data_IF_091797261973
#
_entry.id   IF_091797261973
#
_cell.length_a   1.000
_cell.length_b   1.000
_cell.length_c   1.000
_cell.angle_alpha   90.00
_cell.angle_beta   90.00
_cell.angle_gamma   90.00
#
_symmetry.space_group_name_H-M   'P 1'
#
loop_
_entity.id
_entity.type
_entity.pdbx_description
1 polymer ?
#
# COMPACT_ATOMS: atom_id res chain seq x y z
N UNK A 1 16.73 -11.61 13.45
CA UNK A 1 16.61 -12.05 12.25
C UNK A 1 17.28 -10.94 11.41
N UNK A 2 17.86 -11.70 10.46
CA UNK A 2 19.73 -10.62 9.60
C UNK A 2 18.18 -9.71 8.57
N UNK A 3 17.92 -8.45 9.13
CA UNK A 3 17.30 -7.64 8.38
C UNK A 3 18.42 -6.76 7.63
N UNK A 4 19.33 -7.16 6.33
CA UNK A 4 20.42 -6.91 5.91
C UNK A 4 19.71 -5.27 5.09
N UNK A 5 19.57 -4.50 5.89
CA UNK A 5 19.50 -3.19 5.91
C UNK A 5 20.71 -2.73 4.75
N UNK A 6 20.75 -2.06 3.81
CA UNK A 6 21.73 -1.35 2.58
C UNK A 6 21.48 -0.52 2.69
N UNK A 7 22.22 0.66 3.08
CA UNK A 7 22.18 2.29 2.22
C UNK A 7 22.76 2.15 0.86
N UNK A 8 22.29 3.20 0.46
CA UNK A 8 22.76 3.99 -0.81
C UNK A 8 23.06 5.31 -0.30
N UNK A 9 24.37 5.70 -0.51
CA UNK A 9 25.01 6.82 -0.51
C UNK A 9 25.26 7.85 -1.52
N UNK A 10 24.30 8.79 -2.23
CA UNK A 10 24.11 9.79 -2.64
C UNK A 10 24.46 11.03 -2.59
N UNK A 11 25.61 10.89 -3.58
CA UNK A 11 26.78 12.65 -3.40
C UNK A 11 25.38 13.72 -4.00
N UNK A 12 25.06 14.40 -3.45
CA UNK A 12 24.82 16.37 -4.12
C UNK A 12 25.78 16.81 -3.93
N UNK A 13 25.80 18.61 -4.64
CA UNK A 13 27.07 19.37 -4.10
C UNK A 13 27.29 19.65 -2.80
N UNK A 14 26.11 20.08 -2.00
CA UNK A 14 26.66 20.33 -0.58
C UNK A 14 26.31 19.26 0.48
N UNK A 15 25.32 18.08 0.29
CA UNK A 15 24.61 16.98 0.72
C UNK A 15 25.28 15.46 0.43
N UNK A 16 25.22 15.17 1.32
CA UNK A 16 25.38 13.75 1.55
C UNK A 16 23.76 13.17 1.87
N UNK A 17 23.42 12.04 0.58
CA UNK A 17 21.72 11.60 1.35
C UNK A 17 21.90 10.25 1.23
N UNK A 18 21.86 9.86 2.29
CA UNK A 18 21.64 8.04 2.67
C UNK A 18 20.25 7.87 2.51
N UNK A 19 20.18 6.73 1.72
CA UNK A 19 18.79 5.99 1.52
C UNK A 19 18.69 4.55 2.24
N UNK A 20 18.18 4.40 3.03
CA UNK A 20 17.91 3.09 3.80
C UNK A 20 16.27 2.40 3.61
N UNK A 21 16.52 1.15 2.95
CA UNK A 21 15.23 0.63 2.93
C UNK A 21 15.14 -1.02 3.83
N UNK A 22 14.11 -0.80 4.15
CA UNK A 22 14.14 -2.16 5.05
C UNK A 22 12.53 -2.80 4.76
N UNK A 23 12.46 -4.44 4.78
CA UNK A 23 11.44 -4.95 4.62
C UNK A 23 11.73 -6.79 5.03
N UNK A 24 10.64 -7.28 4.73
CA UNK A 24 10.07 -8.19 5.40
C UNK A 24 9.77 -9.65 3.62
N UNK A 25 10.14 -8.84 2.70
CA UNK A 25 9.77 -9.71 1.72
C UNK A 25 8.23 -10.44 1.56
N UNK A 26 7.76 -9.87 2.61
CA UNK A 26 6.13 -10.27 3.10
C UNK A 26 5.42 -9.06 3.02
N UNK A 27 5.37 -8.11 2.31
CA UNK A 27 4.44 -7.12 2.16
C UNK A 27 4.25 -5.82 2.92
N UNK A 28 5.38 -6.12 4.16
CA UNK A 28 5.86 -4.67 4.94
C UNK A 28 7.51 -3.95 4.46
N UNK A 29 7.12 -3.20 4.49
CA UNK A 29 8.09 -1.99 3.96
C UNK A 29 8.42 -0.94 4.78
N UNK A 30 9.77 -0.91 5.06
CA UNK A 30 10.18 0.77 5.51
C UNK A 30 10.79 1.76 4.34
N UNK A 31 10.73 2.69 4.27
CA UNK A 31 12.07 3.38 3.30
C UNK A 31 12.25 5.15 4.42
N UNK A 32 13.21 5.48 4.35
CA UNK A 32 14.13 6.15 5.48
C UNK A 32 15.13 7.03 4.70
N UNK A 33 15.14 8.16 4.61
CA UNK A 33 16.13 9.65 4.09
C UNK A 33 16.85 10.12 5.15
N UNK A 34 18.27 10.04 5.28
CA UNK A 34 19.30 11.15 5.94
C UNK A 34 19.95 11.95 5.12
N UNK A 35 19.93 12.88 5.72
CA UNK A 35 20.92 14.04 5.09
C UNK A 35 21.85 14.30 6.17
N UNK A 36 22.73 14.80 5.45
CA UNK A 36 23.80 15.22 6.02
C UNK A 36 24.61 16.22 5.73
N UNK A 37 25.10 17.54 6.08
CA UNK A 37 26.10 18.00 5.60
C UNK A 37 27.43 17.66 4.28
N UNK A 38 27.55 18.00 3.74
CA UNK A 38 28.78 17.45 2.94
C UNK A 38 30.49 17.33 3.81
N UNK A 39 30.28 18.31 4.44
CA UNK A 39 32.06 18.36 5.85
C UNK A 39 31.59 17.45 6.57
N UNK A 40 30.73 17.29 7.06
CA UNK A 40 30.46 16.33 8.52
C UNK A 40 30.27 15.11 7.94
N UNK A 41 30.21 14.03 7.29
CA UNK A 41 30.10 12.94 7.18
C UNK A 41 29.96 12.41 8.43
N UNK A 42 28.43 12.04 9.28
CA UNK A 42 28.15 11.34 10.06
C UNK A 42 28.78 9.82 9.01
N UNK A 43 29.93 8.98 9.17
CA UNK A 43 30.48 8.19 8.82
C UNK A 43 29.30 7.08 8.56
N UNK A 44 29.92 6.26 7.25
CA UNK A 44 29.20 5.10 6.43
C UNK A 44 28.56 3.85 7.48
N UNK A 45 28.95 4.22 8.85
CA UNK A 45 27.70 3.89 9.97
C UNK A 45 26.20 3.86 9.53
N UNK A 46 25.51 3.43 9.17
CA UNK A 46 24.60 3.11 7.84
C UNK A 46 23.80 3.90 9.00
N UNK A 47 22.74 5.00 8.37
CA UNK A 47 21.94 5.48 8.92
C UNK A 47 20.86 4.92 10.59
N UNK A 48 21.43 4.29 11.48
CA UNK A 48 20.66 4.00 12.64
C UNK A 48 19.22 4.43 12.31
N UNK A 49 18.71 4.20 11.68
CA UNK A 49 17.48 4.33 11.47
C UNK A 49 16.41 3.46 11.57
N UNK A 50 15.89 3.64 13.42
CA UNK A 50 15.15 2.63 14.15
C UNK A 50 13.98 2.74 13.02
N UNK A 51 13.84 1.29 12.48
CA UNK A 51 12.63 1.93 11.34
C UNK A 51 11.47 1.91 11.86
N UNK A 52 10.89 2.10 13.13
CA UNK A 52 9.49 2.15 13.91
C UNK A 52 8.79 2.99 13.26
N UNK A 53 9.34 3.94 12.40
CA UNK A 53 8.02 5.17 11.87
C UNK A 53 7.35 5.14 10.51
N UNK A 54 7.52 4.04 9.58
CA UNK A 54 6.85 4.52 8.06
C UNK A 54 7.34 2.92 8.17
N UNK A 55 6.64 1.76 8.62
CA UNK A 55 5.98 0.53 8.07
C UNK A 55 5.14 0.37 7.85
N UNK A 56 4.68 0.57 6.13
CA UNK A 56 3.52 0.85 5.39
C UNK A 56 3.36 -0.97 4.86
N UNK A 57 2.00 -1.72 5.26
CA UNK A 57 1.68 -2.45 4.93
C UNK A 57 1.19 -2.54 3.21
N UNK A 58 1.63 -3.41 2.57
CA UNK A 58 1.39 -3.24 1.35
C UNK A 58 0.57 -4.30 1.31
N UNK A 59 -0.89 -4.15 0.27
CA UNK A 59 -1.59 -5.32 -0.16
C UNK A 59 -1.36 -6.66 -0.34
N UNK A 60 -1.77 -7.37 0.02
CA UNK A 60 -1.66 -8.97 -0.61
C UNK A 60 -1.29 -8.96 -1.94
N UNK A 61 -0.07 -9.37 -2.43
CA UNK A 61 -0.09 -9.73 -3.91
C UNK A 61 -1.29 -10.16 -4.38
N UNK A 62 -2.13 -10.04 -5.18
CA UNK A 62 -3.40 -10.71 -6.40
C UNK A 62 -2.58 -11.68 -7.71
N UNK A 63 -3.58 -12.61 -7.61
CA UNK A 63 -3.42 -13.29 -8.91
C UNK A 63 -4.51 -13.17 -9.36
N UNK A 64 -4.06 -13.24 -10.80
CA UNK A 64 -5.38 -13.10 -12.38
C UNK A 64 -6.25 -14.71 -12.41
N UNK A 65 -5.36 -15.85 -11.45
CA UNK A 65 -5.49 -17.20 -11.36
C UNK A 65 -5.10 -17.85 -10.01
N UNK A 66 -6.09 -18.66 -9.58
CA UNK A 66 -5.82 -19.56 -8.50
C UNK A 66 -4.55 -20.28 -8.29
N UNK A 67 -3.70 -20.77 -9.19
CA UNK A 67 -2.76 -21.35 -9.61
C UNK A 67 -1.57 -21.76 -8.80
N UNK A 68 -0.85 -20.42 -8.48
CA UNK A 68 0.34 -20.54 -8.19
C UNK A 68 0.35 -19.30 -6.91
N UNK A 69 1.44 -19.02 -6.17
CA UNK A 69 1.66 -17.91 -5.41
C UNK A 69 1.40 -16.33 -6.06
N UNK A 70 1.22 -15.74 -5.23
CA UNK A 70 0.76 -14.22 -5.86
C UNK A 70 2.08 -13.69 -5.86
N UNK A 71 2.21 -12.53 -6.74
CA UNK A 71 3.64 -12.40 -7.39
C UNK A 71 3.57 -10.92 -8.28
N UNK A 72 2.34 -10.23 -7.94
CA UNK A 72 2.26 -9.12 -8.50
C UNK A 72 1.34 -8.37 -7.85
N UNK A 73 1.32 -6.29 -8.30
CA UNK A 73 0.45 -5.66 -7.66
C UNK A 73 -1.08 -6.06 -8.24
N UNK A 74 -2.37 -5.44 -7.38
CA UNK A 74 -3.67 -5.68 -7.27
C UNK A 74 -4.24 -5.12 -8.92
N UNK A 75 -3.68 -4.20 -9.03
CA UNK A 75 -4.55 -3.16 -9.42
C UNK A 75 -3.60 -2.27 -10.21
N UNK A 76 -4.06 -1.31 -11.63
CA UNK A 76 -3.02 0.11 -11.45
C UNK A 76 -2.84 1.11 -10.89
N UNK A 77 -1.57 1.39 -10.26
CA UNK A 77 -1.47 2.20 -8.95
C UNK A 77 -0.55 3.37 -9.04
N UNK A 78 -1.17 4.51 -8.96
CA UNK A 78 -0.38 5.75 -9.14
C UNK A 78 -0.04 6.52 -8.01
N UNK A 79 1.60 6.71 -7.48
CA UNK A 79 1.94 7.15 -6.87
C UNK A 79 2.33 8.78 -6.68
N UNK A 80 2.08 9.30 -5.66
CA UNK A 80 2.36 11.07 -5.33
C UNK A 80 3.08 11.66 -6.50
N UNK A 81 2.71 12.85 -7.01
CA UNK A 81 2.41 13.37 -8.39
C UNK A 81 2.43 12.63 -9.31
N UNK A 82 1.60 11.37 -9.47
CA UNK A 82 1.60 10.68 -10.40
C UNK A 82 2.73 10.20 -11.50
N UNK A 83 3.76 10.71 -10.61
CA UNK A 83 5.11 10.29 -11.05
C UNK A 83 5.63 9.05 -11.59
N UNK A 84 4.58 7.75 -10.97
CA UNK A 84 5.18 6.33 -10.85
C UNK A 84 3.69 5.69 -11.03
N UNK A 85 3.59 4.62 -11.88
CA UNK A 85 2.54 4.14 -12.05
C UNK A 85 3.15 2.83 -11.75
N UNK A 86 2.58 1.80 -10.73
CA UNK A 86 2.90 0.38 -11.13
C UNK A 86 2.01 -0.47 -11.55
N UNK A 87 1.93 -1.45 -12.96
CA UNK A 87 1.07 -2.24 -13.14
C UNK A 87 1.35 -3.72 -13.01
N UNK A 88 0.38 -4.37 -13.12
CA UNK A 88 0.14 -5.58 -13.22
C UNK A 88 1.30 -6.30 -14.08
N UNK A 89 2.07 -7.08 -13.84
CA UNK A 89 2.69 -7.99 -15.32
C UNK A 89 1.93 -9.48 -14.98
N UNK A 90 2.60 -10.12 -16.01
CA UNK A 90 2.34 -11.70 -15.70
C UNK A 90 4.02 -12.27 -15.44
N UNK A 91 3.40 -13.14 -14.19
CA UNK A 91 4.99 -14.48 -14.11
C UNK A 91 6.17 -13.93 -14.66
N UNK A 92 7.31 -14.16 -14.21
CA UNK A 92 8.22 -14.15 -14.62
C UNK A 92 8.65 -12.85 -15.74
N UNK A 93 8.01 -11.24 -15.64
CA UNK A 93 8.08 -10.75 -16.46
C UNK A 93 9.85 -9.47 -15.37
N UNK A 94 9.45 -10.19 -13.96
CA UNK A 94 10.53 -9.66 -13.14
C UNK A 94 10.15 -7.98 -13.15
N UNK A 95 10.71 -7.35 -12.17
CA UNK A 95 10.13 -5.59 -12.04
C UNK A 95 11.35 -4.90 -12.99
N UNK A 96 10.67 -4.38 -14.21
CA UNK A 96 11.38 -3.03 -15.05
C UNK A 96 11.97 -2.47 -14.67
N UNK A 97 11.99 -2.08 -13.49
CA UNK A 97 12.68 -0.59 -12.85
C UNK A 97 14.38 -0.95 -12.31
N UNK A 98 15.26 -0.40 -12.80
CA UNK A 98 16.70 -0.86 -12.21
C UNK A 98 16.78 0.12 -11.09
N UNK A 99 16.46 1.44 -10.48
CA UNK A 99 16.94 2.06 -9.54
C UNK A 99 15.87 1.44 -8.19
N UNK A 100 14.74 1.10 -8.24
CA UNK A 100 14.35 0.81 -7.18
C UNK A 100 13.83 -0.93 -6.64
N UNK A 101 14.68 -1.41 -7.72
CA UNK A 101 14.29 -3.18 -8.11
C UNK A 101 14.04 -3.26 -6.61
N UNK A 102 15.27 -2.96 -5.47
CA UNK A 102 14.81 -3.83 -4.68
C UNK A 102 13.91 -3.49 -3.43
N UNK A 103 13.55 -2.34 -3.75
CA UNK A 103 12.54 -1.59 -2.77
C UNK A 103 11.03 -2.68 -3.08
N UNK A 104 10.76 -2.67 -4.13
CA UNK A 104 9.82 -3.07 -4.53
C UNK A 104 10.08 -5.34 -3.97
N UNK A 105 11.46 -5.36 -4.62
CA UNK A 105 11.43 -7.29 -3.94
C UNK A 105 11.41 -6.93 -2.66
N UNK A 106 11.55 -6.31 -2.06
CA UNK A 106 11.84 -5.93 -0.38
C UNK A 106 10.13 -5.63 0.42
N UNK A 107 8.93 -5.17 -1.11
CA UNK A 107 7.64 -5.39 -0.91
C UNK A 107 7.20 -6.95 -0.56
N UNK A 108 7.65 -7.62 -1.38
CA UNK A 108 7.10 -8.72 -2.03
C UNK A 108 6.72 -8.96 -3.06
N UNK A 109 6.97 -7.96 -4.33
CA UNK A 109 6.16 -7.68 -5.55
C UNK A 109 7.45 -8.54 -6.57
N UNK A 110 7.48 -9.46 -6.82
CA UNK A 110 8.41 -10.48 -7.82
C UNK A 110 8.28 -9.27 -9.18
N UNK A 111 7.01 -9.80 -9.80
CA UNK A 111 6.72 -9.15 -11.12
C UNK A 111 5.93 -7.52 -11.20
N UNK A 112 6.31 -6.72 -11.71
CA UNK A 112 5.54 -5.18 -12.12
C UNK A 112 5.90 -4.52 -13.08
N UNK A 113 4.93 -3.76 -13.94
CA UNK A 113 5.58 -3.02 -14.85
C UNK A 113 5.37 -1.93 -14.35
N UNK A 114 6.97 -1.29 -14.39
CA UNK A 114 6.51 0.21 -13.73
C UNK A 114 6.92 1.16 -15.32
N UNK A 115 5.72 2.61 -15.18
CA UNK A 115 5.84 3.43 -15.39
C UNK A 115 6.21 4.63 -15.16
N UNK A 116 7.08 5.51 -15.68
CA UNK A 116 7.13 6.95 -14.55
C UNK A 116 7.03 8.15 -15.80
N UNK A 117 6.53 9.03 -15.37
CA UNK A 117 6.16 10.33 -15.88
C UNK A 117 6.54 11.52 -15.25
N UNK A 118 6.90 12.79 -15.92
CA UNK A 118 7.68 13.93 -15.41
C UNK A 118 9.01 14.29 -14.78
N UNK A 119 8.38 15.14 -13.31
CA UNK A 119 9.90 15.19 -12.18
C UNK A 119 10.33 14.06 -11.47
N UNK A 120 10.50 12.60 -12.45
CA UNK A 120 11.54 11.43 -11.77
C UNK A 120 12.89 12.06 -11.75
N UNK A 121 13.40 13.27 -11.43
CA UNK A 121 14.96 13.43 -11.90
C UNK A 121 15.76 12.91 -10.61
N UNK A 122 15.07 13.09 -9.50
CA UNK A 122 16.07 12.84 -8.06
C UNK A 122 15.62 11.69 -7.75
N UNK A 123 16.29 10.88 -7.32
CA UNK A 123 16.13 9.27 -6.24
C UNK A 123 15.09 9.37 -5.70
N UNK A 124 14.94 10.44 -4.67
CA UNK A 124 14.61 10.70 -3.36
C UNK A 124 13.05 10.75 -3.35
N UNK A 125 12.70 11.85 -4.88
CA UNK A 125 10.81 11.50 -5.30
C UNK A 125 10.30 10.40 -5.81
N UNK A 126 11.09 9.96 -6.45
CA UNK A 126 11.22 8.36 -7.44
C UNK A 126 11.11 7.26 -6.44
N UNK A 127 11.73 7.81 -5.01
CA UNK A 127 11.73 6.69 -4.15
C UNK A 127 10.54 6.79 -2.84
N UNK A 128 10.09 7.81 -2.63
CA UNK A 128 8.61 8.52 -2.27
C UNK A 128 7.74 7.90 -3.03
N UNK A 129 7.48 8.17 -3.98
CA UNK A 129 6.41 7.66 -5.33
C UNK A 129 6.40 6.50 -5.42
N UNK A 130 6.84 5.85 -5.46
CA UNK A 130 7.30 4.51 -5.64
C UNK A 130 6.73 3.68 -3.85
N UNK A 131 7.04 4.37 -2.89
CA UNK A 131 6.37 3.45 -1.64
C UNK A 131 5.29 4.09 -1.17
N UNK A 132 4.70 5.48 -1.79
CA UNK A 132 3.42 5.76 -1.89
C UNK A 132 2.15 4.96 -2.87
N UNK A 133 2.98 4.36 -4.01
CA UNK A 133 2.36 3.47 -4.88
C UNK A 133 1.92 2.66 -3.78
N UNK A 134 3.02 1.90 -3.53
CA UNK A 134 2.76 0.71 -2.62
C UNK A 134 2.24 0.57 -1.63
N UNK A 135 2.05 1.87 -1.18
CA UNK A 135 0.93 2.12 0.40
C UNK A 135 -0.44 2.10 0.30
N UNK A 136 -0.43 2.80 -1.18
CA UNK A 136 -2.14 3.27 -1.59
C UNK A 136 -2.69 1.40 -2.24
N UNK A 137 -1.61 0.26 -2.32
CA UNK A 137 -2.25 -1.48 -2.59
C UNK A 137 -3.27 -1.29 -1.77
N UNK A 138 -2.51 -1.30 -0.57
CA UNK A 138 -3.88 -1.81 1.03
C UNK A 138 -4.73 -1.54 0.91
N UNK A 139 -5.22 -0.45 0.18
CA UNK A 139 -6.78 0.01 0.16
C UNK A 139 -7.68 -0.71 -0.68
N UNK A 140 -7.08 -1.47 -1.79
CA UNK A 140 -7.70 -2.85 -2.46
C UNK A 140 -7.98 -4.10 -2.04
N UNK A 141 -9.04 -3.97 -1.29
CA UNK A 141 -9.49 -5.49 -0.62
C UNK A 141 -9.42 -6.77 -1.49
N UNK A 142 -9.16 -7.67 -1.69
CA UNK A 142 -9.52 -8.88 -2.29
C UNK A 142 -10.61 -9.48 -1.73
N UNK A 143 -11.33 -9.86 -2.75
CA UNK A 143 -12.80 -10.63 -2.12
C UNK A 143 -12.79 -11.60 -1.28
N UNK A 144 -11.64 -11.81 -0.89
CA UNK A 144 -11.76 -13.01 0.55
C UNK A 144 -11.32 -12.27 2.20
N UNK A 145 -10.94 -11.14 1.41
CA UNK A 145 -11.18 -10.07 2.63
C UNK A 145 -12.19 -9.10 3.14
N UNK A 146 -13.42 -9.56 1.99
CA UNK A 146 -14.38 -8.47 2.08
C UNK A 146 -15.17 -9.26 3.50
N UNK A 147 -15.83 -8.54 4.25
CA UNK A 147 -16.66 -8.54 5.16
C UNK A 147 -17.63 -9.61 4.66
N UNK A 148 -17.71 -11.08 5.44
CA UNK A 148 -18.56 -12.57 5.21
C UNK A 148 -20.35 -11.45 5.53
N UNK A 149 -20.87 -11.02 4.21
CA UNK A 149 -22.44 -10.74 4.60
C UNK A 149 -22.98 -12.20 4.34
N UNK A 150 -23.23 -12.34 5.42
CA UNK A 150 -24.44 -13.53 5.82
C UNK A 150 -25.53 -13.26 5.57
N UNK A 151 -26.22 -14.05 4.12
CA UNK A 151 -26.85 -13.58 3.51
C UNK A 151 -28.45 -13.09 4.31
N UNK A 152 -28.57 -13.98 4.70
CA UNK A 152 -29.25 -14.41 5.70
C UNK A 152 -29.92 -13.73 6.75
N UNK A 153 -28.73 -13.23 7.36
CA UNK A 153 -28.90 -11.91 8.48
C UNK A 153 -29.43 -10.55 7.95
N UNK A 154 -29.07 -10.30 6.93
CA UNK A 154 -29.06 -9.02 6.25
C UNK A 154 -30.93 -9.47 5.02
N UNK A 155 -31.26 -10.33 5.36
CA UNK A 155 -32.18 -10.75 4.58
C UNK A 155 -33.32 -10.66 5.63
N UNK A 156 -33.34 -11.18 6.77
CA UNK A 156 -34.09 -11.07 8.39
C UNK A 156 -33.94 -9.85 8.69
N UNK A 157 -32.57 -9.54 9.05
CA UNK A 157 -33.03 -7.85 9.23
C UNK A 157 -33.83 -7.03 8.37
N UNK A 158 -33.94 -6.99 7.19
CA UNK A 158 -34.74 -6.21 6.37
C UNK A 158 -36.12 -6.74 6.56
N UNK A 159 -36.82 -7.81 6.52
CA UNK A 159 -37.99 -8.44 6.78
C UNK A 159 -38.43 -7.95 8.25
N UNK A 160 -37.59 -8.07 9.42
CA UNK A 160 -37.87 -7.68 10.61
C UNK A 160 -38.12 -5.96 10.69
N UNK A 161 -37.38 -5.53 10.37
CA UNK A 161 -37.34 -3.88 9.79
C UNK A 161 -38.54 -3.25 8.97
N UNK A 162 -38.83 -3.99 7.78
CA UNK A 162 -40.24 -3.70 7.22
C UNK A 162 -41.41 -4.07 8.31
N UNK A 163 -41.39 -5.17 8.84
CA UNK A 163 -42.32 -5.05 9.60
C UNK A 163 -42.38 -4.25 11.18
N UNK A 164 -41.40 -3.75 11.60
CA UNK A 164 -41.39 -2.69 12.87
C UNK A 164 -41.86 -1.55 12.11
N UNK A 165 -41.40 -1.24 10.85
CA UNK A 165 -41.75 0.01 10.30
C UNK A 165 -43.36 -0.24 9.81
N UNK A 166 -44.06 -0.93 9.93
CA UNK A 166 -45.62 -1.31 9.39
C UNK A 166 -46.01 -1.25 10.94
N UNK A 167 -45.67 -1.45 12.34
CA UNK A 167 -46.20 -1.21 13.47
C UNK A 167 -46.64 -0.14 13.75
N UNK A 168 -45.42 0.55 13.53
CA UNK A 168 -44.94 1.67 14.19
C UNK A 168 -46.25 2.92 13.16
N UNK A 169 -45.94 2.37 12.25
CA UNK A 169 -47.20 3.20 11.41
C UNK A 169 -48.76 2.82 11.86
N UNK A 170 -48.83 1.64 11.92
CA UNK A 170 -50.10 1.16 12.27
C UNK A 170 -50.65 2.11 13.89
N UNK A 171 -49.81 1.67 15.01
CA UNK A 171 -49.51 2.39 16.12
C UNK A 171 -50.08 3.74 16.57
N UNK A 172 -49.46 4.29 15.50
CA UNK A 172 -49.36 5.83 15.31
C UNK A 172 -50.16 6.42 15.06
N UNK A 173 -51.21 5.71 13.66
CA UNK A 173 -52.43 6.41 13.31
C UNK A 173 -53.51 5.66 14.21
N UNK A 174 -53.48 4.80 14.76
CA UNK A 174 -54.63 4.57 15.93
C UNK A 174 -54.42 5.79 17.24
N UNK A 175 -52.75 6.13 17.46
CA UNK A 175 -53.10 7.15 18.77
C UNK A 175 -53.68 8.26 18.33
N UNK A 176 -53.40 8.82 16.82
CA UNK A 176 -53.91 10.25 16.07
C UNK A 176 -55.48 9.91 16.19
N UNK A 177 -55.90 9.00 16.00
CA UNK A 177 -57.64 8.45 15.81
C UNK A 177 -58.22 8.85 17.16
N UNK A 178 -57.30 8.62 18.54
CA UNK A 178 -58.13 8.79 19.56
C UNK A 178 -57.53 9.74 20.52
N UNK A 179 -56.58 10.79 19.76
CA UNK A 179 -56.68 12.14 20.29
C UNK A 179 -57.35 13.67 19.62
N UNK A 180 -58.76 12.90 19.02
CA UNK A 180 -59.55 13.41 18.47
C UNK A 180 -61.09 13.54 19.27
#
# INVERSE_FOLDING_TARGET
>A
RSCRDRSSIHWSADRLKAFVATGDYSGHIGFGVKCSPRRYPLPSEGPSFCPRSHHHPCAERVRGNKIDKPHTVPCKVTGCCDSVHLIPAPRGTGIACSVLKRLLMMAGIDDCYTSARGCTATLDNFAKATFDATSKTYSYLTPNLWKETDPYLERTSFLIRDFTDHLVKTHTRVFVQRTQ
#
